data_IF_013540092815
#
_entry.id   IF_013540092815
#
_cell.length_a   1.000
_cell.length_b   1.000
_cell.length_c   1.000
_cell.angle_alpha   90.00
_cell.angle_beta   90.00
_cell.angle_gamma   90.00
#
_symmetry.space_group_name_H-M   'P 1'
#
loop_
_entity.id
_entity.type
_entity.pdbx_description
1 polymer ?
#
# COMPACT_ATOMS: atom_id res chain seq x y z
N UNK A 1 27.95 3.38 -4.33
CA UNK A 1 28.22 3.14 -2.52
C UNK A 1 29.53 3.01 -2.13
N UNK A 2 29.63 3.45 -1.00
CA UNK A 2 31.27 3.31 -0.42
C UNK A 2 30.47 1.56 0.37
N UNK A 3 31.32 0.55 0.22
CA UNK A 3 30.59 -1.04 0.56
C UNK A 3 31.82 -1.22 1.60
N UNK A 4 32.57 -0.22 2.59
CA UNK A 4 33.77 -0.64 3.33
C UNK A 4 32.68 0.29 4.48
N UNK A 5 31.73 1.03 4.40
CA UNK A 5 31.46 1.45 5.09
C UNK A 5 30.00 0.78 5.87
N UNK A 6 29.92 -0.95 5.81
CA UNK A 6 29.14 -1.37 5.84
C UNK A 6 29.86 -2.53 7.34
N UNK A 7 30.77 -2.61 7.14
CA UNK A 7 32.16 -3.35 7.89
C UNK A 7 31.90 -2.92 9.38
N UNK A 8 30.98 -3.99 10.30
CA UNK A 8 30.80 -3.19 11.82
C UNK A 8 29.19 -3.65 12.17
N UNK A 9 28.39 -3.60 11.00
CA UNK A 9 27.12 -4.47 11.09
C UNK A 9 26.86 -5.33 11.63
N UNK A 10 26.21 -5.44 12.62
CA UNK A 10 25.32 -6.95 13.18
C UNK A 10 24.48 -8.02 12.02
N UNK A 11 24.24 -8.93 11.78
CA UNK A 11 23.53 -9.55 11.39
C UNK A 11 23.04 -11.18 11.67
N UNK A 12 22.27 -11.59 11.54
CA UNK A 12 21.05 -12.40 12.89
C UNK A 12 20.82 -13.64 11.78
N UNK A 13 21.44 -14.70 11.25
CA UNK A 13 21.28 -15.82 10.99
C UNK A 13 21.04 -17.02 11.48
N UNK A 14 20.37 -18.46 10.97
CA UNK A 14 20.36 -19.79 11.36
C UNK A 14 21.43 -20.50 10.42
N UNK A 15 22.49 -21.30 11.09
CA UNK A 15 22.66 -22.11 10.00
C UNK A 15 21.83 -23.75 10.36
N UNK A 16 21.32 -23.91 8.83
CA UNK A 16 20.66 -25.10 8.89
C UNK A 16 21.05 -26.32 9.92
N UNK A 17 19.84 -26.50 11.05
CA UNK A 17 20.09 -27.18 12.45
C UNK A 17 20.83 -26.47 13.55
N UNK A 18 20.84 -25.09 13.51
CA UNK A 18 21.09 -24.36 14.40
C UNK A 18 20.83 -23.65 15.19
N UNK A 19 20.44 -22.77 16.27
CA UNK A 19 19.98 -22.27 16.51
C UNK A 19 20.31 -20.27 16.22
N UNK A 20 19.77 -19.21 16.35
CA UNK A 20 20.19 -18.12 15.28
C UNK A 20 21.03 -17.46 16.08
N UNK A 21 22.31 -17.36 15.79
CA UNK A 21 23.93 -16.51 16.21
C UNK A 21 24.08 -15.24 15.25
N UNK A 22 24.54 -14.57 16.30
CA UNK A 22 24.40 -12.93 15.60
C UNK A 22 26.25 -13.18 15.38
N UNK A 23 26.28 -12.79 13.80
CA UNK A 23 27.45 -12.20 12.88
C UNK A 23 27.89 -11.33 13.13
N UNK A 24 29.18 -10.94 12.59
CA UNK A 24 29.62 -9.19 12.51
C UNK A 24 30.24 -9.52 11.03
N UNK A 25 29.77 -8.31 10.25
CA UNK A 25 30.44 -8.28 8.97
C UNK A 25 32.17 -7.69 9.18
N UNK A 26 32.87 -8.36 8.92
CA UNK A 26 34.33 -8.02 9.21
C UNK A 26 34.95 -7.15 7.79
N UNK A 27 34.43 -7.46 6.89
CA UNK A 27 35.39 -7.04 5.24
C UNK A 27 34.51 -6.91 4.41
N UNK A 28 34.65 -5.92 3.41
CA UNK A 28 33.87 -6.08 2.43
C UNK A 28 35.17 -7.19 0.95
N UNK A 29 34.23 -8.10 1.01
CA UNK A 29 35.22 -9.34 -0.15
C UNK A 29 34.84 -9.04 -1.66
N UNK A 30 33.99 -8.35 -2.09
CA UNK A 30 33.43 -8.16 -3.52
C UNK A 30 32.50 -7.79 -3.91
N UNK A 31 31.89 -7.58 -4.86
CA UNK A 31 30.97 -7.27 -5.57
C UNK A 31 30.68 -7.93 -6.95
N UNK A 32 30.28 -9.06 -7.61
CA UNK A 32 29.48 -9.19 -8.64
C UNK A 32 28.51 -8.71 -9.34
N UNK A 33 28.15 -9.01 -10.56
CA UNK A 33 26.36 -8.35 -10.77
C UNK A 33 25.28 -9.01 -10.34
N UNK A 34 25.01 -9.83 -9.89
CA UNK A 34 24.54 -10.65 -9.44
C UNK A 34 24.28 -10.77 -7.20
N UNK A 35 25.41 -10.07 -7.24
CA UNK A 35 25.81 -10.36 -5.87
C UNK A 35 26.79 -9.37 -4.82
N UNK A 36 26.58 -9.30 -3.72
CA UNK A 36 27.72 -8.42 -3.08
C UNK A 36 28.24 -9.48 -1.37
N UNK A 37 29.27 -9.77 -1.28
CA UNK A 37 30.05 -10.24 -0.47
C UNK A 37 30.72 -9.59 0.87
N UNK A 38 30.23 -10.21 2.22
CA UNK A 38 31.05 -9.76 3.31
C UNK A 38 31.75 -10.83 3.66
N UNK A 39 32.94 -10.67 4.45
CA UNK A 39 33.43 -11.61 5.60
C UNK A 39 32.48 -11.54 7.10
N UNK A 40 32.03 -12.46 7.61
CA UNK A 40 31.58 -12.59 8.60
C UNK A 40 32.22 -13.69 9.46
N UNK A 41 31.90 -13.07 11.04
CA UNK A 41 32.46 -13.52 12.35
C UNK A 41 31.60 -13.53 13.04
N UNK A 42 31.59 -14.98 14.08
CA UNK A 42 30.42 -14.81 15.18
C UNK A 42 30.61 -13.80 15.89
N UNK A 43 29.66 -13.08 16.76
CA UNK A 43 30.10 -12.05 17.63
C UNK A 43 30.67 -12.34 18.72
N UNK A 44 30.63 -13.36 19.08
CA UNK A 44 31.69 -13.94 20.28
C UNK A 44 32.97 -14.36 19.82
N UNK A 45 33.40 -14.28 18.73
CA UNK A 45 34.85 -14.78 18.23
C UNK A 45 35.03 -13.54 17.00
N UNK A 46 35.20 -12.26 16.72
CA UNK A 46 35.00 -11.47 15.88
C UNK A 46 36.38 -11.67 15.27
N UNK A 47 37.49 -12.46 15.53
CA UNK A 47 38.55 -12.55 14.46
C UNK A 47 38.67 -13.82 13.98
N UNK A 48 37.53 -14.43 14.03
CA UNK A 48 37.50 -15.92 12.96
C UNK A 48 36.38 -15.80 11.66
N UNK A 49 36.84 -14.83 11.05
CA UNK A 49 36.70 -14.67 9.17
C UNK A 49 36.63 -15.52 8.80
N UNK A 50 36.19 -16.82 8.77
CA UNK A 50 36.20 -18.23 8.78
C UNK A 50 35.29 -18.14 7.33
N UNK A 51 34.38 -17.52 7.15
CA UNK A 51 32.86 -17.04 6.38
C UNK A 51 32.64 -16.43 6.08
N UNK A 52 32.34 -16.22 4.89
CA UNK A 52 31.32 -15.17 4.21
C UNK A 52 29.87 -15.25 3.99
N UNK A 53 29.54 -14.23 3.54
CA UNK A 53 27.85 -14.15 3.43
C UNK A 53 27.50 -14.00 2.08
N UNK A 54 27.23 -14.08 1.16
CA UNK A 54 26.72 -13.80 0.26
C UNK A 54 25.12 -12.75 -0.65
N UNK A 55 25.23 -11.70 -0.18
CA UNK A 55 23.57 -11.06 -0.18
C UNK A 55 23.10 -10.81 -1.99
N UNK A 56 22.33 -11.46 -2.66
CA UNK A 56 22.08 -11.75 -3.60
C UNK A 56 20.91 -9.96 -4.41
N UNK A 57 21.25 -9.53 -5.41
CA UNK A 57 21.13 -8.56 -6.41
C UNK A 57 19.83 -8.59 -6.80
N UNK A 58 18.88 -8.00 -6.79
CA UNK A 58 18.95 -6.47 -5.55
C UNK A 58 18.18 -7.43 -4.55
N UNK A 59 19.30 -7.29 -4.13
CA UNK A 59 18.61 -7.38 -2.32
C UNK A 59 18.63 -5.79 -1.44
N UNK A 60 16.78 -5.63 -1.48
CA UNK A 60 16.74 -4.37 -1.78
C UNK A 60 16.30 -4.26 0.03
N UNK A 61 16.61 -5.59 0.98
CA UNK A 61 16.53 -5.58 2.29
C UNK A 61 17.85 -5.00 2.58
N UNK A 62 19.07 -5.62 2.20
CA UNK A 62 20.34 -5.60 2.67
C UNK A 62 20.66 -3.65 2.06
N UNK A 63 20.42 -3.41 0.78
CA UNK A 63 20.37 -1.84 0.15
C UNK A 63 19.96 -0.65 1.22
N UNK A 64 18.76 -1.15 1.46
CA UNK A 64 17.73 -0.63 2.37
C UNK A 64 17.58 -0.71 3.76
N UNK A 65 18.10 -1.51 4.04
CA UNK A 65 18.69 -1.25 5.73
C UNK A 65 20.15 -0.74 5.94
N UNK A 66 20.86 -0.87 4.83
CA UNK A 66 22.07 -0.02 4.11
C UNK A 66 21.64 1.70 4.06
N UNK A 67 20.81 2.24 3.76
CA UNK A 67 20.24 3.25 3.11
C UNK A 67 19.63 3.80 4.52
N UNK A 68 19.03 2.74 5.59
CA UNK A 68 18.26 3.34 6.76
C UNK A 68 18.42 3.53 8.22
N UNK A 69 20.33 3.45 8.33
CA UNK A 69 20.98 3.33 9.42
C UNK A 69 20.35 2.54 10.74
N UNK A 70 19.19 1.57 10.22
CA UNK A 70 18.80 0.31 10.85
C UNK A 70 19.65 -0.50 11.92
N UNK A 71 20.80 -0.69 11.53
CA UNK A 71 21.58 -1.71 11.42
C UNK A 71 22.12 -1.67 13.35
N UNK A 72 21.68 -2.99 13.88
CA UNK A 72 22.95 -2.93 15.02
C UNK A 72 24.06 -3.25 14.68
N UNK A 73 24.88 -2.19 14.98
CA UNK A 73 26.37 -2.35 15.27
C UNK A 73 26.85 -2.36 16.09
N UNK A 74 28.20 -3.46 16.06
CA UNK A 74 29.00 -3.58 16.96
C UNK A 74 29.73 -2.69 17.83
N UNK A 75 28.96 -1.85 18.58
CA UNK A 75 29.45 -0.32 19.19
C UNK A 75 31.21 -0.71 19.83
N UNK A 76 30.85 -1.60 20.73
CA UNK A 76 32.17 -2.62 21.18
C UNK A 76 33.60 -2.40 20.08
N UNK A 77 33.31 -2.98 19.28
CA UNK A 77 34.51 -3.05 17.90
C UNK A 77 34.29 -2.26 17.26
N UNK A 78 33.11 -1.22 16.58
CA UNK A 78 33.21 0.20 16.44
C UNK A 78 32.86 1.12 16.50
N UNK A 79 33.69 1.68 17.68
CA UNK A 79 32.76 2.81 18.32
C UNK A 79 32.72 3.90 17.22
N UNK A 80 33.54 4.24 16.20
CA UNK A 80 33.42 5.46 15.64
C UNK A 80 32.98 4.60 14.42
N UNK A 81 32.04 4.18 14.10
CA UNK A 81 31.52 3.81 13.31
C UNK A 81 30.65 5.05 12.39
N UNK A 82 30.71 4.84 10.43
CA UNK A 82 30.40 6.27 10.15
C UNK A 82 28.95 6.26 10.25
N UNK A 83 27.98 4.95 10.40
CA UNK A 83 26.79 4.68 10.64
C UNK A 83 26.27 4.71 11.94
N UNK A 84 26.80 5.21 13.23
CA UNK A 84 26.69 5.49 14.34
C UNK A 84 26.14 6.82 14.18
N UNK A 85 24.59 7.24 14.56
CA UNK A 85 24.41 8.41 14.50
C UNK A 85 23.24 8.24 15.57
N UNK A 86 23.14 9.69 16.65
CA UNK A 86 21.84 9.85 17.17
C UNK A 86 21.50 8.92 16.77
N UNK A 87 19.76 8.75 17.39
CA UNK A 87 18.16 8.64 17.14
C UNK A 87 17.83 9.75 16.56
N UNK A 88 17.26 10.62 17.06
CA UNK A 88 17.15 12.00 16.52
C UNK A 88 17.69 12.77 15.50
N UNK A 89 19.33 12.32 15.53
CA UNK A 89 19.71 12.61 13.92
C UNK A 89 19.41 12.02 12.55
N UNK A 90 19.27 10.41 12.79
CA UNK A 90 18.57 9.22 12.19
C UNK A 90 17.48 9.59 11.64
N UNK A 91 16.42 9.91 12.57
CA UNK A 91 14.97 10.28 12.00
C UNK A 91 14.92 11.49 10.94
N UNK A 92 15.51 12.70 11.60
CA UNK A 92 15.86 13.94 10.83
C UNK A 92 16.43 13.44 9.63
N UNK A 93 17.47 12.45 9.30
CA UNK A 93 18.06 12.69 8.20
C UNK A 93 17.07 11.47 7.01
N UNK A 94 16.00 10.17 8.06
CA UNK A 94 15.45 9.19 7.55
C UNK A 94 13.95 10.21 6.65
N UNK A 95 13.37 11.57 7.69
CA UNK A 95 12.64 11.99 7.39
C UNK A 95 12.99 12.82 5.75
N UNK A 96 14.27 13.63 5.47
CA UNK A 96 14.68 14.69 4.57
C UNK A 96 14.68 13.63 3.74
N UNK A 97 14.93 12.48 3.57
CA UNK A 97 15.56 11.53 2.42
C UNK A 97 14.14 11.07 1.91
N UNK A 98 13.07 10.49 3.08
CA UNK A 98 11.68 10.20 2.59
C UNK A 98 11.51 11.19 2.17
N UNK A 99 10.73 12.50 2.63
CA UNK A 99 10.23 13.68 2.28
C UNK A 99 10.58 13.77 0.41
N UNK A 100 11.60 14.09 0.49
CA UNK A 100 12.52 14.46 -0.95
C UNK A 100 11.78 13.25 -1.91
N UNK A 101 12.06 11.92 -1.41
CA UNK A 101 11.50 10.71 -2.22
C UNK A 101 10.30 10.80 -2.97
N UNK A 102 9.23 11.13 -1.05
CA UNK A 102 8.05 11.04 -1.97
C UNK A 102 7.36 12.56 -2.86
N UNK A 103 7.92 13.29 -2.65
CA UNK A 103 8.05 15.04 -3.49
C UNK A 103 8.56 14.80 -5.08
N UNK A 104 9.54 13.87 -4.87
CA UNK A 104 9.82 13.64 -6.53
C UNK A 104 9.02 13.01 -7.78
N UNK A 105 8.40 13.40 -8.63
CA UNK A 105 7.39 12.94 -9.55
C UNK A 105 7.63 12.02 -10.15
N UNK A 106 8.85 11.72 -10.30
CA UNK A 106 9.21 10.02 -10.97
C UNK A 106 9.50 8.99 -9.92
N UNK A 107 9.66 9.11 -8.13
CA UNK A 107 9.79 8.54 -7.65
C UNK A 107 8.27 8.15 -7.08
N UNK A 108 8.10 7.11 -8.55
CA UNK A 108 7.25 5.71 -8.38
C UNK A 108 8.19 4.61 -7.58
N UNK A 109 7.80 4.50 -6.55
CA UNK A 109 8.64 3.42 -5.80
C UNK A 109 8.14 2.65 -6.46
N UNK A 110 8.52 1.43 -6.58
CA UNK A 110 8.27 0.20 -7.04
C UNK A 110 7.62 -0.47 -6.36
N UNK A 111 6.77 0.14 -5.83
CA UNK A 111 5.46 -0.42 -4.49
C UNK A 111 5.11 -1.60 -5.67
N UNK A 112 5.44 -2.85 -5.12
CA UNK A 112 4.54 -4.08 -6.14
C UNK A 112 3.14 -4.01 -5.49
N UNK A 113 2.94 -3.51 -4.77
CA UNK A 113 1.08 -2.61 -4.51
C UNK A 113 0.87 -2.08 -5.45
N UNK A 114 1.92 -0.81 -5.91
CA UNK A 114 1.05 -0.16 -6.91
C UNK A 114 1.12 -0.39 -8.25
N UNK A 115 2.28 -1.31 -8.81
CA UNK A 115 2.14 -2.35 -10.12
C UNK A 115 0.95 -2.92 -10.00
N UNK A 116 0.77 -3.55 -8.91
CA UNK A 116 -0.37 -4.72 -8.89
C UNK A 116 -1.51 -3.83 -9.22
N UNK A 117 -1.77 -2.87 -8.48
CA UNK A 117 -3.03 -2.01 -8.85
C UNK A 117 -3.04 -1.27 -10.06
N UNK A 118 -1.74 -0.86 -11.21
CA UNK A 118 -2.00 -0.46 -12.63
C UNK A 118 -2.68 -1.66 -12.91
N UNK A 119 -1.61 -3.41 -12.88
CA UNK A 119 -1.72 -3.71 -13.68
C UNK A 119 -3.80 -4.88 -13.19
N UNK A 120 -4.20 -4.53 -12.26
CA UNK A 120 -5.60 -4.47 -12.26
C UNK A 120 -6.43 -3.96 -12.81
N UNK A 121 -6.13 -2.63 -12.43
CA UNK A 121 -6.57 -1.67 -13.87
C UNK A 121 -7.09 -2.14 -15.02
N UNK A 122 -5.53 -2.38 -15.33
CA UNK A 122 -5.47 -2.86 -17.00
C UNK A 122 -6.55 -4.04 -17.15
N UNK A 123 -6.16 -5.03 -16.03
CA UNK A 123 -7.50 -6.51 -16.41
C UNK A 123 -8.30 -5.43 -16.49
N UNK A 124 -9.08 -4.96 -15.65
CA UNK A 124 -10.55 -4.42 -15.55
C UNK A 124 -11.15 -3.45 -16.92
N UNK A 125 -10.30 -2.90 -17.34
CA UNK A 125 -10.30 -2.58 -18.45
C UNK A 125 -10.62 -3.19 -19.47
N UNK A 126 -10.13 -3.88 -19.51
CA UNK A 126 -9.45 -5.69 -20.76
C UNK A 126 -11.45 -6.15 -20.43
N UNK A 127 -11.96 -6.00 -18.85
CA UNK A 127 -12.40 -7.22 -18.89
C UNK A 127 -13.79 -6.61 -19.43
N UNK A 128 -14.49 -5.52 -18.95
CA UNK A 128 -15.11 -4.34 -19.06
C UNK A 128 -15.42 -4.25 -20.37
N UNK A 129 -14.21 -3.63 -21.30
CA UNK A 129 -14.55 -3.11 -22.69
C UNK A 129 -13.90 -3.75 -24.01
N UNK A 130 -12.99 -4.81 -23.46
CA UNK A 130 -12.36 -5.32 -24.39
C UNK A 130 -13.87 -6.68 -25.81
N UNK A 131 -14.53 -7.24 -24.64
CA UNK A 131 -15.80 -7.63 -25.59
C UNK A 131 -16.67 -6.66 -26.25
N UNK A 132 -16.81 -5.69 -25.63
CA UNK A 132 -17.59 -4.58 -26.55
C UNK A 132 -16.81 -3.97 -27.92
N UNK A 133 -15.17 -4.05 -27.74
CA UNK A 133 -14.12 -3.61 -28.52
C UNK A 133 -14.52 -4.49 -29.68
N UNK A 134 -14.27 -6.11 -29.52
CA UNK A 134 -14.63 -7.06 -30.40
C UNK A 134 -15.75 -7.01 -31.31
N UNK A 135 -16.99 -6.70 -30.88
CA UNK A 135 -18.22 -6.49 -31.10
C UNK A 135 -18.42 -5.52 -32.08
N UNK A 136 -17.40 -4.38 -31.90
CA UNK A 136 -17.61 -3.40 -32.33
C UNK A 136 -18.65 -2.00 -32.23
N UNK A 137 -19.15 -2.29 -30.60
CA UNK A 137 -20.57 -2.00 -30.13
C UNK A 137 -20.12 -1.30 -28.82
N UNK A 138 -18.42 -1.05 -28.69
CA UNK A 138 -17.81 0.20 -27.92
C UNK A 138 -18.45 1.67 -28.26
N UNK A 139 -19.12 2.21 -26.94
CA UNK A 139 -19.25 3.41 -27.44
C UNK A 139 -18.19 4.69 -27.33
N UNK A 140 -18.35 5.54 -27.78
CA UNK A 140 -17.71 6.53 -28.36
C UNK A 140 -17.02 7.38 -26.82
N UNK A 141 -17.93 7.64 -25.87
CA UNK A 141 -17.40 7.88 -24.39
C UNK A 141 -17.56 7.09 -23.62
N UNK A 142 -16.88 5.64 -24.10
CA UNK A 142 -17.08 4.86 -23.41
C UNK A 142 -16.03 5.01 -21.91
N UNK A 143 -15.26 6.27 -21.53
CA UNK A 143 -14.61 6.65 -20.67
C UNK A 143 -15.48 6.81 -19.71
N UNK A 144 -16.99 7.87 -19.86
CA UNK A 144 -17.86 8.34 -18.91
C UNK A 144 -18.28 7.37 -18.30
N UNK A 145 -18.44 5.98 -18.77
CA UNK A 145 -19.16 4.44 -17.90
C UNK A 145 -18.27 3.97 -17.62
N UNK A 146 -16.56 4.12 -17.23
CA UNK A 146 -15.66 3.52 -16.64
C UNK A 146 -15.73 4.12 -14.88
N UNK A 147 -16.48 3.03 -14.15
CA UNK A 147 -16.32 3.31 -12.74
C UNK A 147 -16.04 3.95 -12.27
N UNK A 148 -16.18 5.00 -11.39
CA UNK A 148 -16.07 5.80 -10.44
C UNK A 148 -14.65 5.77 -9.54
N UNK A 149 -14.39 4.44 -9.45
CA UNK A 149 -13.67 3.59 -8.37
C UNK A 149 -12.00 3.31 -9.39
N UNK A 150 -12.29 3.05 -10.74
CA UNK A 150 -11.12 3.56 -11.79
C UNK A 150 -10.29 5.01 -11.84
N UNK A 151 -11.41 5.62 -12.27
CA UNK A 151 -10.72 7.21 -12.41
C UNK A 151 -9.30 7.52 -11.10
N UNK A 152 -9.29 7.32 -10.43
CA UNK A 152 -7.99 7.63 -9.83
C UNK A 152 -6.94 7.08 -10.20
N UNK A 153 -6.85 6.00 -10.62
CA UNK A 153 -6.30 5.09 -10.96
C UNK A 153 -5.67 5.23 -12.83
N UNK A 154 -6.49 5.93 -13.68
CA UNK A 154 -6.20 6.33 -14.75
C UNK A 154 -5.12 7.83 -14.56
N UNK A 155 -4.15 7.21 -15.05
CA UNK A 155 -3.15 8.68 -14.69
C UNK A 155 -1.60 8.20 -16.09
N UNK A 156 -0.58 9.44 -15.84
CA UNK A 156 0.52 8.97 -16.49
C UNK A 156 1.22 7.65 -16.68
N UNK A 157 0.88 6.89 -15.35
CA UNK A 157 1.70 5.22 -14.55
C UNK A 157 1.33 4.84 -15.12
N UNK A 158 -0.55 4.85 -15.89
CA UNK A 158 -0.99 3.48 -16.02
C UNK A 158 -0.70 3.58 -17.73
N UNK A 159 -0.62 4.81 -18.36
CA UNK A 159 -0.53 5.09 -19.91
C UNK A 159 1.10 4.66 -20.12
N UNK A 160 2.20 4.73 -18.92
CA UNK A 160 3.50 4.21 -19.08
C UNK A 160 3.39 2.32 -19.16
N UNK A 161 2.78 1.88 -17.79
CA UNK A 161 2.54 0.33 -18.12
C UNK A 161 1.68 0.01 -19.28
N UNK A 162 0.98 0.46 -19.89
CA UNK A 162 0.33 0.02 -21.56
C UNK A 162 1.27 -0.09 -21.96
N UNK A 163 1.77 1.36 -22.23
CA UNK A 163 2.80 1.24 -23.25
C UNK A 163 3.92 0.14 -23.30
N UNK A 164 4.19 0.03 -21.68
CA UNK A 164 4.85 -1.57 -21.57
C UNK A 164 4.96 -2.94 -21.87
N UNK A 165 3.35 -3.07 -21.86
CA UNK A 165 2.85 -3.96 -22.28
C UNK A 165 2.89 -4.44 -23.51
N UNK A 166 2.41 -2.79 -24.25
CA UNK A 166 2.40 -3.15 -25.90
C UNK A 166 3.95 -3.76 -26.42
N UNK A 167 5.09 -2.96 -26.05
CA UNK A 167 6.16 -3.53 -26.57
C UNK A 167 6.94 -4.59 -25.93
N UNK A 168 5.95 -5.36 -25.15
CA UNK A 168 6.33 -6.78 -24.95
C UNK A 168 5.76 -7.79 -25.63
N UNK A 169 6.36 -8.32 -26.62
CA UNK A 169 6.25 -9.63 -27.79
C UNK A 169 5.57 -10.99 -26.80
N UNK A 170 5.85 -11.22 -25.45
CA UNK A 170 4.90 -11.83 -24.96
C UNK A 170 3.14 -11.62 -24.63
N UNK A 171 3.02 -10.60 -25.04
CA UNK A 171 1.60 -9.84 -24.80
C UNK A 171 0.41 -10.22 -25.58
N UNK A 172 -0.80 -11.11 -25.75
CA UNK A 172 -1.65 -11.52 -26.28
C UNK A 172 -1.97 -10.66 -27.68
N UNK A 173 -1.81 -10.75 -28.26
CA UNK A 173 -2.08 -10.25 -29.69
C UNK A 173 -3.63 -9.34 -29.94
N UNK A 174 -4.69 -10.32 -29.49
CA UNK A 174 -6.01 -9.57 -29.13
C UNK A 174 -5.96 -8.57 -28.27
N UNK A 175 -5.54 -8.82 -27.55
CA UNK A 175 -5.27 -7.48 -26.35
C UNK A 175 -4.65 -6.59 -26.85
N UNK A 176 -3.19 -6.26 -27.51
CA UNK A 176 -2.87 -5.28 -28.15
C UNK A 176 -3.47 -4.60 -28.93
N UNK A 177 -4.51 -5.33 -29.83
CA UNK A 177 -5.14 -4.15 -31.18
C UNK A 177 -6.42 -3.18 -30.30
N UNK A 178 -6.52 -4.07 -28.51
CA UNK A 178 -7.79 -3.07 -27.95
C UNK A 178 -7.21 -1.81 -27.56
N UNK A 179 -5.95 -2.28 -26.53
CA UNK A 179 -4.98 -0.96 -26.12
C UNK A 179 -4.36 -0.36 -26.66
N UNK A 180 -3.88 -0.44 -28.06
CA UNK A 180 -3.57 0.36 -29.19
C UNK A 180 -4.56 1.27 -29.27
N UNK A 181 -5.96 0.82 -29.21
CA UNK A 181 -7.02 1.99 -29.61
C UNK A 181 -7.72 2.31 -28.04
N UNK A 182 -7.37 2.68 -27.46
CA UNK A 182 -7.92 3.01 -26.51
C UNK A 182 -6.87 3.89 -25.83
N UNK A 183 -5.67 3.59 -25.82
CA UNK A 183 -4.66 4.55 -25.07
C UNK A 183 -4.69 5.79 -25.66
N UNK A 184 -5.00 6.18 -26.52
CA UNK A 184 -4.82 7.83 -27.08
C UNK A 184 -6.22 8.43 -26.74
N UNK A 185 -7.06 7.57 -25.98
CA UNK A 185 -8.68 8.37 -25.05
C UNK A 185 -8.16 8.04 -24.16
N UNK A 186 -7.71 7.60 -23.35
CA UNK A 186 -6.78 7.30 -22.25
C UNK A 186 -5.96 8.57 -22.11
N UNK A 187 -4.56 8.68 -22.79
CA UNK A 187 -3.67 9.82 -22.91
C UNK A 187 -4.79 11.58 -22.96
N UNK A 188 -5.77 11.70 -23.77
CA UNK A 188 -6.56 12.45 -23.90
C UNK A 188 -7.58 12.86 -22.57
N UNK A 189 -8.13 11.85 -21.81
CA UNK A 189 -8.69 12.33 -20.57
C UNK A 189 -7.58 12.82 -19.22
N UNK A 190 -6.14 12.17 -19.33
CA UNK A 190 -5.47 12.36 -18.45
C UNK A 190 -5.14 14.26 -18.49
N UNK A 191 -4.68 14.07 -20.23
CA UNK A 191 -3.96 15.75 -20.49
C UNK A 191 -5.13 16.34 -20.60
N UNK A 192 -6.71 16.43 -20.72
CA UNK A 192 -7.64 17.01 -20.11
C UNK A 192 -7.73 17.42 -18.55
N UNK A 193 -7.95 16.38 -17.75
CA UNK A 193 -7.91 16.56 -16.34
C UNK A 193 -6.79 17.39 -15.73
N UNK A 194 -5.58 17.28 -16.55
CA UNK A 194 -4.44 18.00 -15.82
C UNK A 194 -4.83 19.26 -16.39
N UNK A 195 -5.42 19.85 -17.17
CA UNK A 195 -5.37 21.21 -17.75
C UNK A 195 -6.64 21.83 -17.28
N UNK A 196 -7.87 21.05 -16.68
CA UNK A 196 -8.50 21.14 -15.68
C UNK A 196 -8.59 21.88 -14.55
N UNK A 197 -6.75 20.56 -14.41
CA UNK A 197 -6.72 21.69 -12.38
C UNK A 197 -7.66 20.59 -11.40
N UNK A 198 -8.06 19.54 -11.90
CA UNK A 198 -8.75 18.73 -11.52
C UNK A 198 -7.61 17.22 -10.97
N UNK A 199 -6.45 17.29 -11.86
CA UNK A 199 -5.87 15.52 -11.58
C UNK A 199 -5.45 15.70 -10.55
N UNK A 200 -6.11 14.52 -9.87
CA UNK A 200 -4.97 14.20 -8.58
C UNK A 200 -4.96 12.19 -9.08
N UNK A 201 -4.02 12.10 -9.16
CA UNK A 201 -3.95 10.32 -9.39
C UNK A 201 -3.46 10.03 -8.32
N UNK A 202 -3.67 8.97 -7.98
CA UNK A 202 -3.50 8.11 -6.81
C UNK A 202 -1.84 7.67 -6.88
N UNK A 203 -0.95 8.15 -7.39
CA UNK A 203 0.35 8.01 -7.43
C UNK A 203 0.91 9.01 -7.04
N UNK A 204 0.19 10.02 -7.48
CA UNK A 204 1.10 11.53 -6.94
C UNK A 204 0.88 11.62 -5.38
N UNK A 205 -0.26 10.98 -4.59
CA UNK A 205 -0.79 11.13 -2.97
C UNK A 205 -0.08 10.80 -2.25
N UNK A 206 0.62 11.79 -1.54
CA UNK A 206 1.97 11.21 -0.47
C UNK A 206 1.62 10.39 0.65
N UNK A 207 0.45 10.33 0.82
CA UNK A 207 -0.11 9.38 2.25
C UNK A 207 0.04 7.63 1.44
N UNK A 208 -0.43 7.48 0.08
CA UNK A 208 0.35 6.74 -0.73
C UNK A 208 1.04 6.27 -0.88
N UNK A 209 2.06 6.95 -1.52
CA UNK A 209 3.89 7.05 -1.24
C UNK A 209 4.83 6.92 -0.13
N UNK A 210 4.23 7.12 1.11
CA UNK A 210 4.51 6.70 2.12
C UNK A 210 4.15 5.35 2.95
N UNK A 211 2.61 5.16 2.90
CA UNK A 211 2.47 3.77 3.42
C UNK A 211 3.02 3.19 2.23
N UNK A 212 3.52 3.08 1.29
CA UNK A 212 3.79 2.19 0.11
C UNK A 212 5.71 1.79 1.04
N UNK A 213 6.21 2.87 1.35
CA UNK A 213 7.46 2.51 2.51
C UNK A 213 7.60 2.18 3.10
N UNK A 214 6.30 2.03 4.58
CA UNK A 214 6.37 0.90 5.16
C UNK A 214 5.99 -0.63 3.95
N UNK A 215 4.90 -0.53 3.66
CA UNK A 215 4.34 -1.79 3.04
C UNK A 215 5.18 -2.79 2.25
N UNK A 216 6.77 -2.04 1.74
CA UNK A 216 7.94 -2.63 1.47
C UNK A 216 9.16 -2.42 2.16
N UNK A 217 8.74 -2.41 3.46
CA UNK A 217 9.42 -3.05 4.62
C UNK A 217 10.97 -1.38 4.95
N UNK A 218 10.31 -0.61 3.79
CA UNK A 218 11.58 0.80 3.94
C UNK A 218 11.50 1.26 5.03
N UNK A 219 10.16 1.44 5.49
CA UNK A 219 10.15 2.36 6.84
C UNK A 219 9.54 1.63 8.36
N UNK A 220 9.30 1.45 9.64
CA UNK A 220 8.42 1.03 10.23
C UNK A 220 7.42 1.66 10.63
N UNK A 221 5.99 1.26 11.37
CA UNK A 221 4.76 1.85 11.72
C UNK A 221 5.62 3.27 12.39
N UNK A 222 6.40 3.14 13.45
CA UNK A 222 6.72 4.22 14.27
C UNK A 222 7.16 5.42 12.96
N UNK A 223 8.14 5.21 12.60
CA UNK A 223 8.94 5.82 11.24
C UNK A 223 7.50 6.53 10.41
N UNK A 224 6.67 6.11 9.86
CA UNK A 224 5.56 6.48 9.38
C UNK A 224 5.06 7.45 9.84
N UNK A 225 4.43 6.98 10.99
CA UNK A 225 3.74 8.22 12.13
C UNK A 225 4.44 9.59 12.02
N UNK A 226 6.18 9.48 12.40
CA UNK A 226 6.99 10.49 12.86
C UNK A 226 7.11 11.14 11.41
N UNK A 227 7.23 10.60 10.39
CA UNK A 227 7.10 11.49 9.32
C UNK A 227 5.80 12.46 8.65
N UNK A 228 5.04 11.13 9.31
CA UNK A 228 3.73 12.64 8.99
C UNK A 228 3.69 13.16 10.05
N UNK A 229 4.17 13.09 11.03
CA UNK A 229 4.42 14.07 12.13
C UNK A 229 4.78 15.39 11.78
N UNK A 230 6.44 15.67 10.85
CA UNK A 230 6.72 16.47 10.56
C UNK A 230 6.16 17.56 9.81
N UNK A 231 6.70 18.86 10.55
CA UNK A 231 6.30 19.99 10.18
C UNK A 231 6.07 20.07 8.38
N UNK A 232 7.01 19.61 7.44
CA UNK A 232 7.25 19.72 5.85
C UNK A 232 6.37 18.96 5.14
N UNK A 233 5.59 17.54 5.75
CA UNK A 233 5.00 16.84 5.41
C UNK A 233 3.31 17.65 5.85
N UNK A 234 3.11 17.94 7.16
CA UNK A 234 1.87 18.24 7.65
C UNK A 234 1.33 19.57 6.62
N UNK A 235 2.74 20.32 6.95
CA UNK A 235 2.10 21.79 6.05
C UNK A 235 1.77 21.63 4.78
N UNK A 236 1.81 20.82 4.12
CA UNK A 236 1.29 20.56 2.78
C UNK A 236 -0.06 18.95 2.40
N UNK A 237 -0.22 19.20 3.41
CA UNK A 237 -1.49 18.06 3.32
C UNK A 237 -2.37 18.39 3.68
N UNK A 238 -3.60 18.20 3.05
CA UNK A 238 -5.12 18.78 2.80
C UNK A 238 -5.69 17.59 3.06
N UNK A 239 -7.47 17.87 3.31
CA UNK A 239 -8.54 17.58 3.98
C UNK A 239 -8.31 16.20 2.42
N UNK A 240 -8.55 16.66 1.29
CA UNK A 240 -8.68 15.57 0.11
C UNK A 240 -7.72 15.29 -0.40
N UNK A 241 -6.59 15.12 0.27
CA UNK A 241 -5.48 14.42 0.12
C UNK A 241 -6.02 12.45 0.76
N UNK A 242 -6.30 12.88 2.14
CA UNK A 242 -6.69 12.05 2.81
C UNK A 242 -8.22 11.24 2.49
N UNK A 243 -9.07 12.11 1.47
CA UNK A 243 -10.09 11.73 0.91
C UNK A 243 -10.00 11.08 -0.07
N UNK A 244 -8.92 11.20 -1.01
CA UNK A 244 -8.17 10.85 -2.34
C UNK A 244 -7.41 9.24 -1.86
N UNK A 245 -6.77 9.29 -0.84
CA UNK A 245 -6.54 8.08 0.06
C UNK A 245 -6.95 7.21 0.26
N UNK A 246 -8.80 7.56 0.50
CA UNK A 246 -9.55 6.50 0.87
C UNK A 246 -9.69 5.43 -0.75
N UNK A 247 -9.61 5.98 -1.60
CA UNK A 247 -9.93 5.40 -2.27
C UNK A 247 -8.39 4.19 -2.80
N UNK A 248 -7.80 4.43 -2.50
CA UNK A 248 -6.49 3.21 -2.21
C UNK A 248 -6.87 2.25 -1.32
N UNK A 249 -7.36 2.87 -0.39
CA UNK A 249 -8.37 1.96 0.95
C UNK A 249 -9.19 1.02 0.56
N UNK A 250 -9.97 1.70 -0.18
CA UNK A 250 -10.91 0.68 -0.53
C UNK A 250 -10.31 -0.41 -2.21
N UNK A 251 -9.59 0.26 -2.43
CA UNK A 251 -9.20 -0.89 -3.65
C UNK A 251 -8.11 -1.88 -3.41
N UNK A 252 -7.34 -1.66 -2.04
CA UNK A 252 -6.55 -2.94 -1.60
C UNK A 252 -7.28 -3.93 -0.86
N UNK A 253 -8.72 -3.44 -0.20
CA UNK A 253 -9.54 -4.33 0.52
C UNK A 253 -10.38 -5.13 -0.67
N UNK A 254 -10.73 -4.44 -2.11
CA UNK A 254 -11.32 -5.03 -3.03
C UNK A 254 -10.64 -6.56 -3.15
N UNK A 255 -9.25 -6.26 -3.71
CA UNK A 255 -8.17 -6.87 -4.32
C UNK A 255 -7.96 -7.81 -3.29
N UNK A 256 -7.89 -7.84 -1.50
CA UNK A 256 -7.66 -8.78 -0.36
C UNK A 256 -8.78 -9.77 -0.41
N UNK A 257 -9.71 -9.22 -0.73
CA UNK A 257 -11.70 -10.05 -1.04
C UNK A 257 -11.16 -10.71 -2.47
N UNK A 258 -10.95 -10.57 -3.44
CA UNK A 258 -10.81 -11.42 -4.84
C UNK A 258 -9.49 -11.77 -4.55
N UNK A 259 -8.42 -11.87 -3.60
CA UNK A 259 -7.31 -12.93 -3.40
C UNK A 259 -7.69 -14.02 -2.70
N UNK A 260 -8.78 -13.87 -1.63
CA UNK A 260 -9.10 -14.91 -1.22
C UNK A 260 -10.23 -15.72 -2.11
N UNK A 261 -10.93 -15.10 -2.89
CA UNK A 261 -11.57 -16.34 -3.69
C UNK A 261 -10.77 -16.92 -3.99
N UNK A 262 -9.83 -16.07 -4.88
CA UNK A 262 -8.66 -17.15 -5.53
C UNK A 262 -8.04 -18.16 -4.93
N UNK A 263 -7.44 -17.83 -3.73
CA UNK A 263 -6.88 -19.07 -2.10
C UNK A 263 -8.08 -19.97 -2.55
N UNK A 264 -9.84 -20.29 -2.25
CA UNK A 264 -10.29 -20.91 -2.15
C UNK A 264 -10.29 -21.61 -3.22
N UNK A 265 -10.13 -21.21 -4.94
CA UNK A 265 -10.30 -22.22 -6.18
C UNK A 265 -9.02 -22.64 -6.40
N UNK A 266 -7.89 -22.07 -5.57
CA UNK A 266 -6.29 -22.59 -6.41
C UNK A 266 -6.00 -24.35 -5.83
N UNK A 267 -5.71 -24.77 -6.77
CA UNK A 267 -5.07 -25.39 -6.95
C UNK A 267 -3.55 -26.03 -5.76
N UNK A 268 -4.01 -27.35 -5.21
CA UNK A 268 -2.72 -27.66 -3.61
C UNK A 268 -1.42 -26.98 -4.25
N UNK A 269 -0.83 -27.13 -5.80
CA UNK A 269 0.63 -26.68 -5.86
C UNK A 269 1.14 -25.26 -6.07
N UNK A 270 -0.29 -24.45 -6.13
CA UNK A 270 -0.34 -22.86 -6.30
C UNK A 270 -0.50 -22.00 -4.78
N UNK A 271 -1.29 -22.94 -3.92
CA UNK A 271 -1.78 -22.89 -2.38
C UNK A 271 -1.10 -21.69 -1.67
N UNK A 272 0.26 -21.79 -1.63
CA UNK A 272 1.28 -21.51 -0.89
C UNK A 272 1.46 -20.02 -1.40
N UNK A 273 1.88 -20.02 -3.01
CA UNK A 273 1.95 -18.83 -2.92
C UNK A 273 0.53 -17.92 -3.37
N UNK A 274 -0.63 -18.24 -3.39
CA UNK A 274 -1.74 -17.39 -3.60
C UNK A 274 -2.26 -17.07 -1.80
N UNK A 275 -1.78 -17.92 -1.18
CA UNK A 275 -2.24 -17.37 0.40
C UNK A 275 -0.81 -16.76 0.83
N UNK A 276 0.37 -16.48 0.70
CA UNK A 276 1.29 -14.95 0.55
C UNK A 276 0.94 -13.87 -0.02
N UNK A 277 0.00 -14.31 -1.43
CA UNK A 277 -0.49 -12.73 -1.72
C UNK A 277 -1.67 -12.50 -0.84
N UNK A 278 -2.32 -13.25 -1.08
CA UNK A 278 -3.53 -12.62 -0.03
C UNK A 278 -2.97 -12.27 1.60
N UNK A 279 -2.60 -12.67 2.01
CA UNK A 279 -1.94 -12.20 3.54
C UNK A 279 -1.07 -10.89 3.22
N UNK A 280 -0.21 -10.61 2.05
CA UNK A 280 0.33 -9.20 2.16
C UNK A 280 -0.74 -8.41 1.45
N UNK A 281 -1.51 -8.59 0.45
CA UNK A 281 -2.65 -7.82 -0.09
C UNK A 281 -3.79 -7.30 1.50
N UNK A 282 -3.92 -8.27 2.32
CA UNK A 282 -4.77 -8.04 3.39
C UNK A 282 -3.86 -6.97 4.20
N UNK A 283 -2.49 -7.27 4.56
CA UNK A 283 -2.17 -6.76 5.77
C UNK A 283 -1.73 -4.97 5.03
N UNK A 284 -2.09 -4.77 3.59
CA UNK A 284 -2.04 -3.41 3.39
C UNK A 284 -3.05 -2.91 2.95
N UNK A 285 -4.32 -3.70 2.72
CA UNK A 285 -5.78 -2.94 3.46
C UNK A 285 -5.73 -2.09 4.74
N UNK A 286 -5.64 -3.29 5.55
CA UNK A 286 -5.38 -2.99 7.03
C UNK A 286 -4.83 -1.53 7.15
N UNK A 287 -3.39 -1.52 7.40
CA UNK A 287 -2.60 -0.57 7.64
C UNK A 287 -2.68 0.42 6.71
N UNK A 288 -2.78 0.14 5.28
CA UNK A 288 -4.28 1.35 4.89
C UNK A 288 -5.47 2.43 5.72
N UNK A 289 -5.83 1.55 5.74
CA UNK A 289 -7.53 2.02 7.25
C UNK A 289 -6.79 2.44 8.20
N UNK A 290 -5.89 1.98 8.51
CA UNK A 290 -5.37 2.41 10.06
C UNK A 290 -4.72 3.58 9.76
N UNK A 291 -4.18 3.63 8.75
CA UNK A 291 -3.10 4.99 8.66
C UNK A 291 -4.29 6.38 8.32
N UNK A 292 -4.97 6.02 7.60
CA UNK A 292 -5.59 7.12 7.15
C UNK A 292 -6.62 7.37 8.22
N UNK A 293 -7.16 6.46 9.30
CA UNK A 293 -7.75 7.10 10.81
C UNK A 293 -6.70 7.65 11.44
N UNK A 294 -5.87 7.38 11.90
CA UNK A 294 -4.57 7.92 12.28
C UNK A 294 -5.03 9.77 12.04
N UNK A 295 -4.42 9.78 10.49
CA UNK A 295 -4.46 10.65 10.29
C UNK A 295 -5.61 11.35 10.39
N UNK A 296 -7.21 11.21 10.06
CA UNK A 296 -8.11 11.73 10.24
C UNK A 296 -8.59 12.32 11.30
N UNK A 297 -8.47 11.19 12.08
CA UNK A 297 -8.47 11.77 13.67
C UNK A 297 -7.79 13.18 14.52
N UNK A 298 -6.52 12.90 14.28
CA UNK A 298 -5.46 13.45 14.34
C UNK A 298 -5.38 14.75 14.18
N UNK A 299 -5.58 15.31 12.85
CA UNK A 299 -5.37 16.47 11.94
C UNK A 299 -6.63 16.93 11.36
N UNK A 300 -7.66 16.29 11.23
CA UNK A 300 -8.78 16.34 10.50
C UNK A 300 -10.20 15.90 11.61
N UNK A 301 -10.25 16.54 12.43
CA UNK A 301 -10.79 16.01 13.73
C UNK A 301 -12.68 16.61 13.53
N UNK A 302 -12.06 17.65 12.61
CA UNK A 302 -13.94 18.73 12.60
C UNK A 302 -14.39 17.93 11.32
N UNK A 303 -13.61 16.89 10.03
CA UNK A 303 -14.51 16.25 9.18
C UNK A 303 -14.54 14.46 9.79
N UNK A 304 -15.48 14.12 10.08
CA UNK A 304 -15.47 12.90 10.73
C UNK A 304 -16.11 11.73 10.01
N UNK A 305 -16.00 11.96 8.98
CA UNK A 305 -16.44 11.03 8.23
C UNK A 305 -15.29 10.61 7.33
N UNK A 306 -14.13 11.23 7.46
CA UNK A 306 -13.22 10.41 6.83
C UNK A 306 -12.57 9.26 8.11
N UNK A 307 -12.71 9.69 9.10
CA UNK A 307 -12.18 8.84 10.07
C UNK A 307 -12.94 7.62 10.39
N UNK A 308 -14.45 7.89 10.02
CA UNK A 308 -15.70 7.05 9.90
C UNK A 308 -15.48 5.96 8.40
N UNK A 309 -14.93 6.50 7.26
CA UNK A 309 -14.84 5.84 6.18
C UNK A 309 -13.66 4.56 6.63
N UNK A 310 -12.73 5.59 7.26
CA UNK A 310 -11.11 4.49 7.90
C UNK A 310 -11.50 3.17 8.02
N UNK A 311 -12.45 3.53 9.69
CA UNK A 311 -13.03 2.20 10.50
C UNK A 311 -14.10 1.47 9.59
N UNK A 312 -14.69 2.13 8.71
CA UNK A 312 -15.55 1.23 7.98
C UNK A 312 -14.72 0.10 7.49
N UNK A 313 -13.75 0.47 6.38
CA UNK A 313 -13.10 -0.35 5.93
C UNK A 313 -12.04 -1.08 6.13
N UNK A 314 -11.32 -0.75 7.59
CA UNK A 314 -10.64 -1.66 8.82
C UNK A 314 -11.62 -2.97 8.95
N UNK A 315 -12.99 -2.49 9.75
CA UNK A 315 -14.15 -3.28 9.53
C UNK A 315 -13.91 -4.40 8.84
N UNK A 316 -14.25 -4.03 7.52
CA UNK A 316 -14.65 -4.93 6.29
C UNK A 316 -13.31 -5.71 6.22
N UNK A 317 -12.20 -5.68 6.40
CA UNK A 317 -11.08 -6.19 6.31
C UNK A 317 -11.09 -7.13 7.46
N UNK A 318 -11.66 -6.65 8.44
CA UNK A 318 -11.55 -7.32 9.68
C UNK A 318 -12.45 -8.84 9.50
N UNK A 319 -13.52 -8.68 8.82
CA UNK A 319 -14.50 -9.60 8.28
C UNK A 319 -13.67 -10.58 7.49
N UNK A 320 -12.67 -10.22 6.76
CA UNK A 320 -12.38 -11.39 6.37
C UNK A 320 -11.15 -12.05 6.87
N UNK A 321 -10.86 -11.92 8.08
CA UNK A 321 -9.86 -12.65 8.91
C UNK A 321 -11.22 -13.04 9.49
N UNK A 322 -12.22 -13.18 9.59
CA UNK A 322 -13.40 -13.66 10.71
C UNK A 322 -13.36 -13.09 11.58
N UNK A 323 -12.70 -12.07 11.82
CA UNK A 323 -13.09 -10.94 13.45
C UNK A 323 -13.60 -10.42 13.54
N UNK A 324 -15.17 -11.27 13.63
CA UNK A 324 -15.96 -10.08 13.72
C UNK A 324 -16.45 -9.48 15.41
N UNK A 325 -15.98 -9.91 15.88
CA UNK A 325 -16.02 -9.09 16.91
C UNK A 325 -15.06 -7.38 17.60
N UNK A 326 -13.80 -7.34 16.54
CA UNK A 326 -13.16 -6.57 16.45
C UNK A 326 -13.65 -5.42 15.40
N UNK A 327 -14.46 -6.18 14.12
CA UNK A 327 -15.39 -5.62 13.07
C UNK A 327 -16.38 -4.48 13.54
N UNK A 328 -16.94 -5.26 14.20
CA UNK A 328 -18.34 -5.13 15.04
C UNK A 328 -17.88 -3.60 16.13
N UNK A 329 -17.22 -3.72 16.68
CA UNK A 329 -16.73 -2.54 17.95
C UNK A 329 -15.98 -1.47 16.96
N UNK A 330 -15.68 -1.88 15.72
CA UNK A 330 -15.14 -0.52 14.95
C UNK A 330 -16.63 0.15 14.41
N UNK A 331 -17.35 -0.50 13.67
CA UNK A 331 -18.66 -0.20 13.18
C UNK A 331 -19.40 0.64 14.26
N UNK A 332 -19.63 0.37 15.68
CA UNK A 332 -20.03 0.83 17.04
C UNK A 332 -19.40 1.85 16.96
N UNK A 333 -18.24 2.00 17.19
CA UNK A 333 -17.19 3.42 17.33
C UNK A 333 -17.93 4.39 16.07
N UNK A 334 -17.69 4.17 14.79
CA UNK A 334 -18.09 4.98 13.77
C UNK A 334 -19.86 5.58 14.00
N UNK A 335 -20.98 4.56 14.75
CA UNK A 335 -21.80 4.76 15.14
C UNK A 335 -21.87 6.20 16.60
N UNK A 336 -21.37 6.20 16.99
CA UNK A 336 -20.59 6.92 17.69
C UNK A 336 -20.50 8.48 17.25
N UNK A 337 -19.59 8.79 16.26
CA UNK A 337 -19.56 10.24 15.47
C UNK A 337 -21.05 10.93 15.72
N UNK A 338 -20.53 12.42 15.39
CA UNK A 338 -21.31 13.20 15.35
C UNK A 338 -21.77 12.96 13.90
N UNK A 339 -23.40 12.87 13.76
CA UNK A 339 -24.01 13.08 12.26
C UNK A 339 -23.95 14.54 11.71
N UNK A 340 -23.16 14.37 10.92
CA UNK A 340 -23.17 15.29 9.61
C UNK A 340 -23.89 14.92 8.69
N UNK A 341 -23.68 16.28 7.47
CA UNK A 341 -24.12 15.50 5.72
C UNK A 341 -23.11 14.88 5.52
N UNK A 342 -22.20 15.13 5.45
CA UNK A 342 -21.14 14.23 4.97
C UNK A 342 -20.99 12.78 5.66
N UNK A 343 -21.28 12.68 6.65
CA UNK A 343 -21.12 11.89 7.64
C UNK A 343 -22.24 10.80 7.03
N UNK A 344 -23.64 10.95 6.37
CA UNK A 344 -24.55 10.18 6.16
C UNK A 344 -24.23 8.74 5.58
N UNK A 345 -23.75 8.91 4.52
CA UNK A 345 -23.22 8.20 3.67
C UNK A 345 -22.69 6.84 4.31
N UNK A 346 -21.59 6.92 5.18
CA UNK A 346 -20.28 5.83 5.71
C UNK A 346 -21.58 5.78 7.25
N UNK A 347 -22.25 6.72 7.46
CA UNK A 347 -23.05 5.70 8.56
C UNK A 347 -24.50 4.61 7.84
N UNK A 348 -24.43 4.92 6.84
CA UNK A 348 -25.76 4.26 5.81
C UNK A 348 -25.27 3.05 5.91
N UNK A 349 -23.90 3.10 5.12
CA UNK A 349 -23.11 1.70 4.91
C UNK A 349 -22.71 1.28 6.13
N UNK A 350 -22.28 1.60 7.57
CA UNK A 350 -21.95 0.80 8.56
C UNK A 350 -22.86 0.30 9.30
N UNK A 351 -24.46 1.04 8.86
CA UNK A 351 -25.68 0.27 9.13
C UNK A 351 -26.18 -0.77 8.63
N UNK A 352 -25.77 -1.07 7.50
CA UNK A 352 -26.25 -2.30 6.54
C UNK A 352 -25.03 -3.55 6.83
N UNK A 353 -23.80 -3.30 6.90
CA UNK A 353 -22.84 -3.77 7.27
C UNK A 353 -23.41 -4.54 9.13
N UNK A 354 -22.99 -3.76 9.62
CA UNK A 354 -23.94 -3.77 11.40
C UNK A 354 -25.13 -4.66 10.92
N UNK A 355 -26.26 -4.64 9.97
CA UNK A 355 -27.31 -5.33 10.55
C UNK A 355 -27.10 -6.95 9.70
N UNK A 356 -26.09 -7.09 9.12
CA UNK A 356 -25.52 -8.31 8.22
C UNK A 356 -24.72 -9.28 9.23
N UNK A 357 -24.34 -8.41 10.13
CA UNK A 357 -23.54 -9.19 11.00
C UNK A 357 -24.11 -9.88 12.25
N UNK A 358 -25.05 -8.99 12.73
CA UNK A 358 -25.75 -9.11 14.11
C UNK A 358 -26.96 -9.61 13.41
N UNK A 359 -27.56 -10.07 12.51
CA UNK A 359 -28.74 -10.72 11.63
C UNK A 359 -29.47 -12.29 12.60
N UNK A 360 -28.02 -13.22 12.80
CA UNK A 360 -28.44 -14.20 13.25
C UNK A 360 -28.77 -14.34 14.72
N UNK A 361 -27.92 -13.57 15.30
CA UNK A 361 -27.60 -13.16 16.77
C UNK A 361 -28.09 -12.28 17.70
N UNK A 362 -28.78 -10.95 16.98
CA UNK A 362 -29.89 -10.06 17.79
C UNK A 362 -30.64 -9.39 16.44
N UNK A 363 -31.63 -9.90 15.94
CA UNK A 363 -32.86 -10.11 14.67
C UNK A 363 -33.41 -8.62 15.00
N UNK A 364 -33.33 -8.55 16.08
CA UNK A 364 -34.23 -7.25 16.28
C UNK A 364 -33.40 -5.89 16.19
N UNK A 365 -31.96 -5.85 16.72
CA UNK A 365 -30.89 -4.83 16.61
C UNK A 365 -30.64 -4.73 14.86
N UNK A 366 -30.80 -6.11 13.97
CA UNK A 366 -30.65 -6.14 12.80
C UNK A 366 -31.50 -5.39 11.81
N UNK A 367 -32.96 -5.21 12.13
CA UNK A 367 -34.34 -4.57 11.95
C UNK A 367 -34.03 -3.12 12.24
N UNK A 368 -33.46 -2.62 13.37
CA UNK A 368 -33.48 -0.88 13.69
C UNK A 368 -32.50 -0.59 12.97
N UNK A 369 -31.12 -1.10 13.05
CA UNK A 369 -30.41 -0.68 11.94
C UNK A 369 -30.72 -0.04 10.44
N UNK A 370 -31.67 -1.52 9.99
CA UNK A 370 -32.14 -1.69 8.30
C UNK A 370 -33.08 -0.41 8.19
N UNK A 371 -33.87 -0.50 9.35
CA UNK A 371 -34.71 1.24 9.28
C UNK A 371 -34.16 2.16 9.78
N UNK A 372 -32.76 2.26 10.41
CA UNK A 372 -32.38 3.62 10.13
C UNK A 372 -31.12 4.16 8.76
N UNK A 373 -30.85 3.01 8.49
CA UNK A 373 -30.30 3.02 6.68
C UNK A 373 -31.66 3.36 5.78
N UNK A 374 -32.19 3.20 5.86
CA UNK A 374 -33.52 3.29 4.82
C UNK A 374 -33.71 4.91 5.08
N UNK A 375 -33.80 5.21 6.74
CA UNK A 375 -33.84 6.79 6.71
C UNK A 375 -33.07 7.54 6.01
N UNK A 376 -31.74 6.98 6.27
CA UNK A 376 -30.75 8.05 6.00
C UNK A 376 -30.86 7.81 3.92
N UNK A 377 -30.55 6.74 3.41
CA UNK A 377 -30.74 6.59 2.03
C UNK A 377 -32.04 7.48 1.27
N UNK A 378 -33.45 7.30 1.74
CA UNK A 378 -34.24 8.62 1.53
C UNK A 378 -34.03 10.00 1.71
N UNK A 379 -33.29 10.26 2.91
CA UNK A 379 -32.55 11.69 2.58
C UNK A 379 -31.61 12.25 1.96
N UNK A 380 -30.40 11.16 1.38
CA UNK A 380 -29.73 11.08 0.41
C UNK A 380 -29.98 11.16 -1.45
N UNK A 381 -31.49 10.85 -1.33
CA UNK A 381 -31.63 10.82 -2.21
C UNK A 381 -32.85 12.09 -3.27
N UNK A 382 -32.98 12.97 -1.96
CA UNK A 382 -33.27 14.21 -2.12
C UNK A 382 -32.25 15.41 -1.96
N UNK A 383 -31.38 15.15 -2.37
CA UNK A 383 -30.01 16.12 -2.67
C UNK A 383 -29.36 15.97 -3.90
#
# INVERSE_FOLDING_TARGET
MDRDKFVGIIISFALEGQEQVDHVLTRFVGEGNDSIVYAVAPLSDPTNDGWVIKFQKPDVKFEMTVLHYSFRIAEQLYPHHPLLIDPEERMLRLTDEMLGRIESAGSLFRLSAFRDMLMSTIQLLALQFAEPFRAGTLPSDWLNEVNVGILPMIDDSLVLEIQSLLDDEAFEDEMVAFFERILPDIESMVAAAKQRGYFRPLAQNRLLKLLGLHLEDFINWSELIEITDSARFRSTLTADDVSNFGSAVSILHFRSSGKKDTLQSSDKDNQSHARADYLATKAAAKAAAQYMDEIATKYYSDLPHLSAFAKNWQARTLLLEDDQSKAKKLYEEVLLLPITDQMRRERHDTLIDLSSLVADADPQAAERYETEALRIRQSLGKS
#
